data_IF_572794984727
#
_entry.id   IF_572794984727
#
_cell.length_a   1.000
_cell.length_b   1.000
_cell.length_c   1.000
_cell.angle_alpha   90.00
_cell.angle_beta   90.00
_cell.angle_gamma   90.00
#
_symmetry.space_group_name_H-M   'P 1'
#
loop_
_entity.id
_entity.type
_entity.pdbx_description
1 polymer ?
#
# COMPACT_ATOMS: atom_id res chain seq x y z
N UNK A 1 -5.36 -0.38 -41.64
CA UNK A 1 -6.00 0.02 -40.24
C UNK A 1 -7.31 -1.16 -40.49
N UNK A 2 -6.71 -2.68 -39.94
CA UNK A 2 -7.78 -3.77 -40.19
C UNK A 2 -7.56 -4.54 -38.99
N UNK A 3 -7.33 -4.52 -37.75
CA UNK A 3 -6.71 -4.87 -36.75
C UNK A 3 -7.51 -4.55 -35.74
N UNK A 4 -9.15 -4.33 -35.64
CA UNK A 4 -10.05 -3.62 -34.73
C UNK A 4 -11.35 -4.83 -34.85
N UNK A 5 -11.77 -5.34 -36.36
CA UNK A 5 -13.09 -6.06 -36.68
C UNK A 5 -13.21 -7.42 -36.29
N UNK A 6 -12.60 -7.79 -35.45
CA UNK A 6 -12.67 -9.02 -34.68
C UNK A 6 -12.43 -8.86 -33.43
N UNK A 7 -13.75 -7.98 -33.04
CA UNK A 7 -13.92 -7.93 -31.32
C UNK A 7 -15.25 -8.80 -31.03
N UNK A 8 -14.62 -10.32 -30.82
CA UNK A 8 -15.41 -11.43 -29.79
C UNK A 8 -16.07 -10.72 -28.80
N UNK A 9 -17.10 -10.63 -28.53
CA UNK A 9 -17.69 -10.58 -26.87
C UNK A 9 -17.02 -11.38 -26.05
N UNK A 10 -16.40 -10.85 -24.92
CA UNK A 10 -15.55 -12.26 -24.10
C UNK A 10 -16.36 -12.98 -23.25
N UNK A 11 -18.01 -13.13 -23.56
CA UNK A 11 -18.89 -14.43 -23.12
C UNK A 11 -18.97 -15.47 -24.40
N UNK A 12 -19.22 -15.06 -25.60
CA UNK A 12 -18.70 -16.00 -26.76
C UNK A 12 -16.94 -16.84 -26.55
N UNK A 13 -16.38 -15.63 -26.25
CA UNK A 13 -14.70 -16.24 -26.47
C UNK A 13 -14.78 -17.45 -25.31
N UNK A 14 -15.86 -17.29 -23.74
CA UNK A 14 -15.25 -17.97 -22.69
C UNK A 14 -16.39 -19.93 -23.72
N UNK A 15 -17.67 -19.54 -24.33
CA UNK A 15 -17.92 -20.54 -24.40
C UNK A 15 -17.37 -21.50 -25.57
N UNK A 16 -16.56 -20.79 -26.42
CA UNK A 16 -15.69 -20.85 -26.93
C UNK A 16 -14.55 -22.21 -26.56
N UNK A 17 -14.35 -21.31 -25.56
CA UNK A 17 -13.37 -22.32 -24.84
C UNK A 17 -13.60 -23.33 -24.15
N UNK A 18 -14.83 -23.26 -23.77
CA UNK A 18 -15.40 -24.65 -23.30
C UNK A 18 -15.72 -25.88 -24.29
N UNK A 19 -16.25 -25.13 -25.26
CA UNK A 19 -16.64 -26.18 -26.12
C UNK A 19 -15.18 -27.11 -26.72
N UNK A 20 -14.03 -26.21 -26.89
CA UNK A 20 -12.43 -27.24 -26.68
C UNK A 20 -12.08 -28.13 -26.00
N UNK A 21 -12.37 -27.68 -24.41
CA UNK A 21 -12.19 -28.26 -23.68
C UNK A 21 -12.55 -29.49 -23.21
N UNK A 22 -13.85 -29.48 -23.84
CA UNK A 22 -14.95 -30.81 -23.61
C UNK A 22 -15.24 -31.43 -24.68
N UNK A 23 -15.16 -33.01 -24.53
CA UNK A 23 -15.53 -33.82 -25.58
C UNK A 23 -16.82 -33.26 -26.13
N UNK A 24 -17.28 -33.39 -27.14
CA UNK A 24 -19.08 -32.87 -27.60
C UNK A 24 -19.26 -33.79 -28.82
N UNK A 25 -18.26 -35.07 -28.72
CA UNK A 25 -18.94 -36.30 -29.32
C UNK A 25 -19.78 -37.18 -28.28
N UNK A 26 -19.52 -36.52 -26.99
CA UNK A 26 -20.01 -37.40 -25.64
C UNK A 26 -21.24 -36.85 -24.99
N UNK A 27 -22.52 -37.83 -24.77
CA UNK A 27 -23.55 -37.18 -23.86
C UNK A 27 -22.52 -36.76 -22.89
N UNK A 28 -21.49 -36.79 -22.39
CA UNK A 28 -20.93 -36.42 -20.49
C UNK A 28 -20.31 -35.26 -21.24
N UNK A 29 -19.79 -34.69 -22.30
CA UNK A 29 -19.18 -34.05 -22.61
C UNK A 29 -20.10 -32.41 -23.05
N UNK A 30 -20.88 -32.75 -23.45
CA UNK A 30 -22.48 -32.55 -24.35
C UNK A 30 -22.58 -31.82 -23.16
N UNK A 31 -23.33 -32.41 -21.69
CA UNK A 31 -23.85 -32.09 -20.45
C UNK A 31 -22.58 -30.92 -19.74
N UNK A 32 -21.30 -31.26 -19.52
CA UNK A 32 -20.30 -30.57 -19.13
C UNK A 32 -20.30 -28.66 -19.96
N UNK A 33 -20.72 -28.58 -20.91
CA UNK A 33 -20.01 -27.55 -21.62
C UNK A 33 -21.87 -26.22 -21.65
N UNK A 34 -22.92 -27.40 -21.50
CA UNK A 34 -23.95 -26.89 -21.22
C UNK A 34 -24.17 -26.28 -19.95
N UNK A 35 -23.56 -27.20 -18.72
CA UNK A 35 -23.63 -26.76 -17.38
C UNK A 35 -22.54 -25.55 -17.13
N UNK A 36 -21.48 -25.04 -17.87
CA UNK A 36 -20.58 -24.30 -17.61
C UNK A 36 -20.71 -23.36 -18.24
N UNK A 37 -20.70 -22.79 -19.58
CA UNK A 37 -21.41 -22.30 -20.61
C UNK A 37 -23.05 -21.29 -19.47
N UNK A 38 -23.90 -22.45 -19.01
CA UNK A 38 -25.10 -21.65 -18.86
C UNK A 38 -24.85 -20.79 -17.47
N UNK A 39 -23.86 -21.64 -16.50
CA UNK A 39 -23.51 -20.68 -15.09
C UNK A 39 -22.92 -19.15 -15.43
N UNK A 40 -22.23 -19.17 -16.39
CA UNK A 40 -22.16 -17.69 -16.95
C UNK A 40 -22.90 -16.58 -17.16
N UNK A 41 -23.81 -17.78 -18.11
CA UNK A 41 -25.45 -16.92 -18.54
C UNK A 41 -26.15 -16.33 -17.20
N UNK A 42 -26.32 -17.01 -16.34
CA UNK A 42 -26.96 -16.34 -15.22
C UNK A 42 -26.19 -14.64 -14.84
N UNK A 43 -25.33 -14.69 -14.79
CA UNK A 43 -24.60 -13.25 -14.53
C UNK A 43 -25.02 -12.20 -15.62
N UNK A 44 -25.31 -12.59 -16.73
CA UNK A 44 -26.07 -11.66 -17.67
C UNK A 44 -27.13 -10.70 -17.36
N UNK A 45 -27.44 -9.27 -17.09
CA UNK A 45 -28.58 -9.19 -16.75
C UNK A 45 -29.13 -8.51 -18.01
N UNK A 46 -28.77 -8.49 -19.04
CA UNK A 46 -29.48 -8.00 -20.26
C UNK A 46 -30.10 -9.39 -20.75
N UNK A 47 -31.52 -9.57 -21.20
CA UNK A 47 -32.52 -10.20 -21.15
C UNK A 47 -31.92 -10.73 -23.02
N UNK A 48 -32.02 -9.74 -24.11
CA UNK A 48 -31.80 -10.14 -25.36
C UNK A 48 -30.24 -10.68 -25.94
N UNK A 49 -29.43 -9.91 -24.53
CA UNK A 49 -28.13 -10.86 -24.83
C UNK A 49 -27.84 -12.43 -24.13
N UNK A 50 -28.70 -12.54 -23.13
CA UNK A 50 -28.88 -13.59 -22.26
C UNK A 50 -29.54 -14.67 -23.77
N UNK A 51 -30.32 -14.47 -23.99
CA UNK A 51 -31.55 -14.93 -25.22
C UNK A 51 -30.49 -15.43 -25.95
N UNK A 52 -29.27 -13.99 -26.83
CA UNK A 52 -28.27 -14.98 -27.94
C UNK A 52 -27.65 -15.99 -27.62
N UNK A 53 -26.73 -15.70 -26.28
CA UNK A 53 -26.06 -17.00 -25.57
C UNK A 53 -26.75 -18.23 -25.31
N UNK A 54 -28.07 -18.33 -25.06
CA UNK A 54 -28.95 -19.31 -24.79
C UNK A 54 -28.91 -20.26 -26.47
N UNK A 55 -29.11 -19.59 -26.99
CA UNK A 55 -29.24 -20.02 -28.44
C UNK A 55 -27.80 -20.75 -29.20
N UNK A 56 -26.81 -19.34 -29.00
CA UNK A 56 -25.32 -20.31 -29.03
C UNK A 56 -24.99 -21.48 -28.56
N UNK A 57 -25.18 -21.52 -27.21
CA UNK A 57 -25.41 -23.07 -26.47
C UNK A 57 -25.80 -23.74 -26.96
N UNK A 58 -26.67 -23.89 -27.20
CA UNK A 58 -27.85 -25.11 -27.93
C UNK A 58 -27.31 -25.64 -29.00
N UNK A 59 -26.96 -24.71 -30.20
CA UNK A 59 -25.99 -25.05 -31.39
C UNK A 59 -24.99 -25.36 -31.05
N UNK A 60 -24.15 -25.24 -30.11
CA UNK A 60 -22.63 -25.71 -29.97
C UNK A 60 -22.67 -26.92 -29.20
N UNK A 61 -23.82 -27.09 -28.42
CA UNK A 61 -23.83 -28.41 -27.56
C UNK A 61 -25.08 -29.83 -28.83
N UNK A 62 -25.38 -29.49 -29.39
CA UNK A 62 -26.23 -29.87 -30.50
C UNK A 62 -27.80 -30.19 -29.65
N UNK A 63 -28.16 -29.62 -29.33
CA UNK A 63 -29.22 -30.07 -28.02
C UNK A 63 -30.75 -28.66 -28.50
N UNK A 64 -31.62 -29.03 -28.14
CA UNK A 64 -33.06 -27.83 -28.55
C UNK A 64 -32.43 -27.02 -27.12
N UNK A 65 -33.36 -25.65 -27.72
CA UNK A 65 -33.18 -24.54 -27.10
C UNK A 65 -34.20 -24.48 -25.22
N UNK A 66 -35.27 -25.25 -25.88
CA UNK A 66 -35.65 -25.48 -24.88
C UNK A 66 -35.25 -26.82 -23.54
N UNK A 67 -34.59 -27.37 -23.70
CA UNK A 67 -33.59 -28.43 -22.94
C UNK A 67 -32.37 -27.82 -22.11
N UNK A 68 -32.00 -26.44 -23.02
CA UNK A 68 -30.98 -25.65 -22.08
C UNK A 68 -31.86 -24.35 -21.35
N UNK A 69 -32.41 -24.03 -21.75
CA UNK A 69 -33.88 -23.11 -20.99
C UNK A 69 -34.06 -23.81 -19.67
N UNK A 70 -34.63 -25.19 -19.85
CA UNK A 70 -35.00 -26.28 -18.49
C UNK A 70 -33.35 -26.48 -18.09
N UNK A 71 -32.25 -26.35 -18.28
CA UNK A 71 -31.31 -26.71 -17.43
C UNK A 71 -30.49 -25.24 -16.87
N UNK A 72 -30.88 -24.06 -17.29
CA UNK A 72 -30.81 -22.77 -16.77
C UNK A 72 -31.33 -22.86 -15.74
N UNK A 73 -32.73 -23.07 -15.37
CA UNK A 73 -33.71 -23.29 -14.19
C UNK A 73 -33.36 -23.97 -13.19
N UNK A 74 -32.58 -25.10 -13.95
CA UNK A 74 -32.24 -26.03 -13.03
C UNK A 74 -30.86 -25.92 -12.06
N UNK A 75 -30.03 -25.10 -13.12
CA UNK A 75 -29.13 -24.58 -12.17
C UNK A 75 -28.73 -23.95 -10.89
N UNK A 76 -28.94 -24.55 -10.09
CA UNK A 76 -28.47 -24.02 -8.38
C UNK A 76 -27.55 -22.72 -8.68
N UNK A 77 -27.41 -21.48 -8.74
CA UNK A 77 -26.43 -20.81 -8.71
C UNK A 77 -25.73 -21.07 -7.30
N UNK A 78 -24.61 -21.89 -6.88
CA UNK A 78 -24.48 -21.49 -5.82
C UNK A 78 -24.50 -19.80 -5.14
N UNK A 79 -25.67 -19.91 -4.27
CA UNK A 79 -25.50 -18.76 -3.53
C UNK A 79 -24.42 -18.91 -2.48
N UNK A 80 -23.70 -18.57 -3.32
CA UNK A 80 -22.03 -18.03 -2.48
C UNK A 80 -22.26 -17.44 -1.42
N UNK A 81 -22.60 -17.96 -0.51
CA UNK A 81 -22.07 -17.42 1.21
C UNK A 81 -21.18 -16.82 0.60
N UNK A 82 -21.13 -15.18 1.05
CA UNK A 82 -19.92 -14.93 0.45
C UNK A 82 -18.99 -15.27 1.39
N UNK A 83 -18.11 -16.31 1.08
CA UNK A 83 -17.14 -16.76 2.00
C UNK A 83 -16.54 -15.79 2.48
N UNK A 84 -16.78 -15.83 4.17
CA UNK A 84 -16.17 -14.35 4.72
C UNK A 84 -14.57 -14.49 4.04
N UNK A 85 -14.34 -13.79 3.46
CA UNK A 85 -13.31 -13.40 3.24
C UNK A 85 -12.30 -12.95 4.93
N UNK A 86 -11.23 -14.01 5.23
CA UNK A 86 -10.59 -13.66 6.43
C UNK A 86 -10.39 -12.47 6.59
N UNK A 87 -11.40 -11.76 7.57
CA UNK A 87 -11.32 -10.50 7.81
C UNK A 87 -9.78 -10.04 7.87
N UNK A 88 -9.18 -9.43 6.62
CA UNK A 88 -7.85 -8.89 6.77
C UNK A 88 -8.10 -7.49 8.43
N UNK A 89 -7.48 -7.64 9.28
CA UNK A 89 -7.31 -7.09 9.97
C UNK A 89 -7.07 -5.82 9.26
N UNK A 90 -7.90 -4.37 9.39
CA UNK A 90 -7.69 -3.50 8.51
C UNK A 90 -5.66 -3.15 8.82
N UNK A 91 -5.19 -3.05 7.83
CA UNK A 91 -3.83 -2.45 8.02
C UNK A 91 -4.44 -1.28 8.63
N UNK A 92 -3.70 -0.97 9.83
CA UNK A 92 -3.77 0.36 10.52
C UNK A 92 -3.03 1.07 9.04
N UNK A 93 -4.18 1.99 7.87
CA UNK A 93 -3.88 2.95 7.00
C UNK A 93 -3.31 4.14 7.51
N UNK A 94 -1.71 4.42 7.85
CA UNK A 94 -1.46 5.74 8.69
C UNK A 94 -2.27 6.88 8.04
N UNK A 95 -2.96 7.80 9.03
CA UNK A 95 -3.37 8.63 8.25
C UNK A 95 -2.55 9.73 6.84
N UNK A 96 -3.16 9.96 6.66
CA UNK A 96 -2.24 11.05 5.23
C UNK A 96 -1.28 11.88 5.88
N UNK A 97 -1.71 12.70 7.33
CA UNK A 97 -0.67 13.53 7.94
C UNK A 97 0.44 12.60 8.44
N UNK A 98 0.34 11.02 9.21
CA UNK A 98 1.41 10.72 9.64
C UNK A 98 1.97 9.99 7.89
N UNK A 99 1.47 9.55 6.97
CA UNK A 99 2.12 9.21 5.95
C UNK A 99 3.28 10.19 5.67
N UNK A 100 2.95 11.78 5.83
CA UNK A 100 3.45 12.89 5.55
C UNK A 100 4.38 13.20 6.15
N UNK A 101 4.53 12.73 7.62
CA UNK A 101 5.33 13.12 8.49
C UNK A 101 6.48 12.10 8.51
N UNK A 102 6.23 10.64 8.32
CA UNK A 102 7.14 9.68 8.15
C UNK A 102 8.16 9.91 6.76
N UNK A 103 7.19 10.51 5.62
CA UNK A 103 8.00 10.87 4.30
C UNK A 103 9.11 11.96 5.05
N UNK A 104 8.65 13.19 5.32
CA UNK A 104 9.27 14.27 5.54
C UNK A 104 10.64 13.39 6.40
N UNK A 105 10.62 12.58 7.37
CA UNK A 105 11.74 12.24 7.84
C UNK A 105 12.88 11.56 6.92
N UNK A 106 12.56 10.46 5.95
CA UNK A 106 13.01 9.87 5.04
C UNK A 106 13.49 10.70 3.76
N UNK A 107 12.97 11.89 3.45
CA UNK A 107 13.70 13.09 2.83
C UNK A 107 14.78 13.93 3.44
N UNK A 108 14.89 13.39 4.69
CA UNK A 108 15.82 14.11 5.54
C UNK A 108 17.12 13.61 5.47
N UNK A 109 16.62 12.47 5.79
CA UNK A 109 17.48 10.99 5.45
C UNK A 109 18.13 10.58 4.46
N UNK A 110 17.56 10.97 3.10
CA UNK A 110 18.09 10.87 1.85
C UNK A 110 18.54 11.98 1.13
N UNK A 111 18.22 13.31 2.13
CA UNK A 111 19.06 14.56 1.84
C UNK A 111 20.81 14.59 2.24
N UNK A 112 20.39 13.92 3.36
CA UNK A 112 21.53 13.92 4.23
C UNK A 112 22.90 12.89 3.71
N UNK A 113 22.29 11.70 3.13
CA UNK A 113 22.90 10.40 2.42
C UNK A 113 23.71 11.27 1.06
N UNK A 114 22.98 12.17 0.70
CA UNK A 114 24.44 12.71 -0.61
C UNK A 114 24.37 14.18 -0.43
N UNK A 115 24.15 14.87 0.50
CA UNK A 115 24.66 16.56 0.94
C UNK A 115 25.33 16.66 2.08
N UNK A 116 26.98 16.94 2.04
CA UNK A 116 27.39 16.61 3.58
C UNK A 116 27.21 18.22 4.56
N UNK A 117 26.46 19.52 3.96
CA UNK A 117 26.11 20.46 4.73
C UNK A 117 24.37 19.50 5.31
N UNK A 118 23.90 19.38 4.37
CA UNK A 118 22.35 18.75 5.34
C UNK A 118 22.59 17.61 6.71
N UNK A 119 24.13 16.87 6.54
CA UNK A 119 24.69 16.14 7.65
C UNK A 119 24.61 17.73 9.07
N UNK A 120 25.69 18.56 8.67
CA UNK A 120 26.07 19.83 9.48
C UNK A 120 24.59 20.75 9.88
N UNK A 121 23.39 20.76 9.22
CA UNK A 121 22.50 21.53 9.70
C UNK A 121 21.46 20.48 10.65
N UNK A 122 21.70 18.96 10.10
CA UNK A 122 21.14 18.26 11.14
C UNK A 122 21.67 17.99 12.36
N UNK A 123 23.03 18.38 12.61
CA UNK A 123 23.77 18.03 13.78
C UNK A 123 22.73 18.20 15.10
N UNK A 124 21.94 19.21 15.48
CA UNK A 124 21.54 19.47 16.53
C UNK A 124 20.24 18.48 17.11
N UNK A 125 19.77 17.54 16.32
CA UNK A 125 18.52 17.07 15.76
C UNK A 125 19.10 15.63 16.80
N UNK A 126 18.08 14.86 17.30
CA UNK A 126 18.22 13.70 18.01
C UNK A 126 17.77 11.98 17.16
N UNK A 127 17.74 11.17 17.41
CA UNK A 127 17.77 9.72 16.92
C UNK A 127 16.21 9.45 17.30
N UNK A 128 15.77 9.93 19.06
CA UNK A 128 14.49 10.29 18.81
C UNK A 128 13.31 11.06 18.53
N UNK A 129 13.79 11.68 17.22
CA UNK A 129 12.94 13.05 16.99
C UNK A 129 12.41 12.05 15.06
N UNK A 130 13.30 11.19 14.95
CA UNK A 130 12.82 10.05 13.98
C UNK A 130 12.48 8.63 14.50
N UNK A 131 11.19 8.34 13.67
CA UNK A 131 10.36 7.56 14.05
C UNK A 131 10.38 6.16 13.31
N UNK A 132 10.89 4.94 14.30
CA UNK A 132 10.96 3.60 13.77
C UNK A 132 12.52 3.47 13.64
N UNK A 133 13.08 2.32 14.00
CA UNK A 133 14.24 1.88 14.73
C UNK A 133 15.34 1.89 13.40
N UNK A 134 15.17 1.61 12.14
CA UNK A 134 16.03 1.91 11.00
C UNK A 134 16.01 3.41 10.66
N UNK A 135 15.67 4.31 10.98
CA UNK A 135 15.23 5.80 10.40
C UNK A 135 16.36 6.15 11.30
N UNK A 136 16.43 5.67 13.04
CA UNK A 136 17.28 6.35 13.94
C UNK A 136 18.80 5.60 13.74
N UNK A 137 18.73 4.31 13.64
CA UNK A 137 20.33 4.18 13.27
C UNK A 137 20.95 4.63 11.99
N UNK A 138 19.70 4.44 10.65
CA UNK A 138 20.14 5.30 9.77
C UNK A 138 20.68 6.85 9.84
N UNK A 139 20.15 7.90 10.64
CA UNK A 139 20.12 8.88 11.52
C UNK A 139 21.70 9.16 11.87
N UNK A 140 22.06 8.15 12.98
CA UNK A 140 22.87 8.40 14.09
C UNK A 140 24.56 7.62 12.88
N UNK A 141 24.22 6.68 12.25
CA UNK A 141 25.38 6.90 11.06
C UNK A 141 25.84 7.78 10.22
N UNK A 142 24.38 8.54 9.75
CA UNK A 142 25.04 9.45 9.18
C UNK A 142 25.55 10.59 9.89
N UNK A 143 25.11 11.04 10.87
CA UNK A 143 26.33 11.41 12.33
C UNK A 143 27.39 11.70 12.28
N UNK A 144 27.50 10.09 12.31
CA UNK A 144 28.89 9.85 12.95
C UNK A 144 30.00 9.69 11.79
N UNK A 145 29.24 9.45 10.46
CA UNK A 145 30.03 9.73 9.51
C UNK A 145 29.91 10.56 8.17
N UNK A 146 30.06 11.28 8.64
CA UNK A 146 29.74 12.35 7.51
C UNK A 146 30.48 13.18 6.15
N UNK A 147 31.28 12.38 6.53
CA UNK A 147 32.11 12.50 4.89
C UNK A 147 31.89 11.04 4.52
N UNK A 148 31.39 9.73 4.41
CA UNK A 148 31.26 8.48 4.20
C UNK A 148 30.25 8.76 2.95
N UNK A 149 30.55 8.40 1.82
CA UNK A 149 29.18 8.40 1.04
C UNK A 149 28.32 7.01 0.66
N UNK A 150 26.77 6.82 0.60
CA UNK A 150 26.54 5.40 0.74
C UNK A 150 26.05 5.03 -0.56
N UNK A 151 26.65 5.72 -1.98
CA UNK A 151 25.93 5.13 -3.30
C UNK A 151 26.36 3.77 -3.62
N UNK A 152 27.81 3.27 -3.14
CA UNK A 152 28.51 2.46 -3.81
C UNK A 152 28.08 0.72 -3.18
N UNK A 153 28.13 0.69 -1.93
CA UNK A 153 27.94 -0.32 -0.93
C UNK A 153 27.05 -0.13 0.48
N UNK A 154 26.61 -0.59 0.87
CA UNK A 154 25.49 -0.64 2.22
C UNK A 154 26.96 -0.95 3.29
N UNK A 155 27.56 0.20 3.79
CA UNK A 155 28.32 -0.50 5.50
C UNK A 155 27.62 -1.68 6.31
N UNK A 156 28.70 -2.64 6.60
CA UNK A 156 28.79 -3.54 7.83
C UNK A 156 27.33 -3.14 8.65
N UNK A 157 27.61 -1.90 9.55
CA UNK A 157 26.56 -1.33 10.57
C UNK A 157 25.28 -1.15 10.45
N UNK A 158 25.28 -1.15 8.78
CA UNK A 158 23.33 -1.01 7.87
C UNK A 158 23.17 -2.11 7.40
N UNK A 159 23.69 -3.11 7.62
CA UNK A 159 23.46 -4.51 6.71
C UNK A 159 22.27 -4.74 7.21
N UNK A 160 21.70 -4.67 8.69
CA UNK A 160 20.20 -4.76 9.01
C UNK A 160 19.45 -4.36 8.36
N UNK A 161 19.68 -3.30 8.14
CA UNK A 161 18.63 -2.36 7.50
C UNK A 161 18.63 -2.02 5.73
N UNK A 162 19.64 -2.42 5.32
CA UNK A 162 20.16 -2.48 3.85
C UNK A 162 18.88 -1.95 2.90
N UNK A 163 17.45 -2.90 3.26
CA UNK A 163 16.57 -2.65 2.24
C UNK A 163 15.95 -1.09 2.57
N UNK A 164 16.20 -0.69 3.62
CA UNK A 164 14.95 0.76 4.03
C UNK A 164 16.36 1.70 3.65
N UNK A 165 18.25 1.67 3.69
CA UNK A 165 18.83 2.05 2.94
C UNK A 165 18.56 2.68 1.72
N UNK A 166 18.48 1.16 1.02
CA UNK A 166 18.08 1.59 -0.31
C UNK A 166 17.00 2.29 -0.93
N UNK A 167 16.04 2.12 -0.56
CA UNK A 167 15.01 3.09 -0.40
C UNK A 167 15.08 4.18 -0.05
N UNK A 168 15.78 4.71 1.01
CA UNK A 168 16.65 6.46 1.18
C UNK A 168 17.12 6.77 -0.34
N UNK A 169 17.86 5.73 -0.63
CA UNK A 169 19.22 6.41 -1.55
C UNK A 169 18.21 6.48 -2.91
N UNK A 170 17.30 5.53 -3.10
CA UNK A 170 16.25 5.97 -4.64
C UNK A 170 15.47 7.18 -4.52
N UNK A 171 15.14 7.62 -2.74
CA UNK A 171 14.45 8.48 -3.02
C UNK A 171 15.43 9.99 -3.06
N UNK A 172 16.60 9.86 -2.56
CA UNK A 172 17.77 10.89 -2.65
C UNK A 172 17.76 11.26 -4.62
N UNK A 173 17.96 10.10 -5.01
CA UNK A 173 18.34 9.70 -6.74
C UNK A 173 16.94 10.97 -6.95
N UNK A 174 15.81 10.24 -7.17
CA UNK A 174 14.38 10.73 -7.42
C UNK A 174 14.41 12.10 -7.35
N UNK A 175 14.75 12.84 -6.11
CA UNK A 175 14.16 13.97 -5.51
C UNK A 175 15.22 15.45 -5.93
N UNK A 176 16.52 14.78 -5.26
CA UNK A 176 17.87 15.48 -5.09
C UNK A 176 18.26 15.75 -6.21
N UNK A 177 18.84 14.64 -7.73
CA UNK A 177 19.62 14.83 -7.89
C UNK A 177 19.42 16.01 -9.02
N UNK A 178 18.65 16.39 -9.34
CA UNK A 178 18.37 17.63 -10.79
C UNK A 178 18.93 18.71 -9.41
N UNK A 179 18.48 19.12 -8.20
CA UNK A 179 18.77 20.42 -7.34
C UNK A 179 20.10 20.34 -7.26
N UNK A 180 20.74 21.79 -7.07
CA UNK A 180 22.07 22.48 -6.98
C UNK A 180 22.16 22.40 -5.15
N UNK A 181 23.67 22.30 -5.03
CA UNK A 181 24.22 22.12 -3.48
C UNK A 181 23.47 23.20 -2.76
N UNK A 182 23.43 24.62 -3.49
CA UNK A 182 22.26 25.67 -2.34
C UNK A 182 20.84 25.53 -2.29
N UNK A 183 20.05 25.02 -3.02
CA UNK A 183 18.72 24.69 -3.36
C UNK A 183 18.69 23.21 -2.24
N UNK A 184 19.91 22.72 -1.98
CA UNK A 184 19.69 21.18 -1.26
C UNK A 184 19.95 22.01 0.02
N UNK A 185 20.47 22.59 0.41
CA UNK A 185 20.67 23.09 1.96
C UNK A 185 19.62 23.91 2.08
N UNK A 186 19.02 24.60 1.25
CA UNK A 186 17.64 25.26 1.82
C UNK A 186 16.54 24.33 1.88
N UNK A 187 16.63 23.14 1.66
CA UNK A 187 15.62 22.36 1.50
C UNK A 187 16.01 21.70 3.35
N UNK A 188 17.32 21.27 3.06
CA UNK A 188 18.05 20.30 4.02
C UNK A 188 17.01 21.38 5.71
N UNK A 189 17.22 22.75 5.42
CA UNK A 189 16.76 23.37 6.48
C UNK A 189 15.53 23.25 7.04
N UNK A 190 14.77 23.58 5.90
CA UNK A 190 13.41 23.38 5.38
C UNK A 190 12.79 22.08 6.42
N UNK A 191 13.77 20.98 5.93
CA UNK A 191 13.32 19.71 6.42
C UNK A 191 13.80 19.40 7.88
N UNK A 192 14.62 19.64 8.72
CA UNK A 192 15.02 19.69 9.98
C UNK A 192 14.38 20.68 10.78
N UNK A 193 13.59 21.76 10.05
CA UNK A 193 12.74 22.67 11.18
C UNK A 193 11.13 21.34 11.22
N UNK A 194 10.96 21.01 10.28
CA UNK A 194 9.84 20.09 9.80
C UNK A 194 9.98 19.00 11.14
N UNK A 195 10.67 18.32 10.99
CA UNK A 195 11.07 16.88 11.67
C UNK A 195 10.60 17.38 13.24
N UNK A 196 11.77 18.77 13.74
CA UNK A 196 11.65 19.46 14.94
C UNK A 196 10.57 19.66 15.15
N UNK A 197 9.56 20.28 14.38
CA UNK A 197 8.01 20.30 14.92
C UNK A 197 7.07 19.33 15.22
N UNK A 198 7.45 18.13 13.98
CA UNK A 198 6.42 16.94 13.97
C UNK A 198 6.68 16.26 15.56
N UNK A 199 8.11 16.23 16.15
CA UNK A 199 8.79 15.72 17.30
C UNK A 199 7.82 16.25 18.11
N UNK A 200 7.97 17.40 18.65
CA UNK A 200 7.29 18.51 19.34
C UNK A 200 5.83 18.54 19.02
N UNK A 201 5.05 18.21 18.72
CA UNK A 201 3.51 18.08 18.27
C UNK A 201 3.64 16.56 18.71
N UNK A 202 4.32 15.56 18.12
CA UNK A 202 3.66 14.19 18.99
C UNK A 202 4.34 14.22 20.53
N UNK A 203 5.31 14.86 21.00
CA UNK A 203 5.42 14.74 22.07
C UNK A 203 4.30 15.01 22.93
N UNK A 204 3.94 16.14 22.69
CA UNK A 204 3.14 17.30 23.67
C UNK A 204 1.74 16.19 23.21
N UNK A 205 1.74 15.28 22.68
CA UNK A 205 0.27 14.49 22.49
C UNK A 205 0.38 13.37 23.28
N UNK A 206 1.68 12.68 23.48
CA UNK A 206 2.08 11.51 24.74
C UNK A 206 2.17 12.16 25.63
N UNK A 207 2.84 13.45 26.15
CA UNK A 207 2.42 13.57 27.58
C UNK A 207 0.91 14.10 28.14
N UNK A 208 0.36 14.66 26.96
CA UNK A 208 -0.62 15.03 27.39
C UNK A 208 -1.64 13.54 27.40
N UNK A 209 -1.43 13.02 26.95
CA UNK A 209 -2.06 11.18 27.25
C UNK A 209 -1.57 10.90 28.41
N UNK A 210 -0.45 10.36 28.38
CA UNK A 210 0.01 10.46 29.61
C UNK A 210 -0.43 11.01 30.83
N UNK A 211 -0.56 12.60 30.98
CA UNK A 211 -0.56 13.40 31.95
C UNK A 211 -2.53 12.57 31.96
N UNK A 212 -3.52 12.68 30.92
CA UNK A 212 -5.06 12.08 31.44
C UNK A 212 -4.77 10.73 32.41
N UNK A 213 -4.14 10.07 31.78
CA UNK A 213 -4.21 8.51 32.58
C UNK A 213 -4.07 8.88 33.73
N UNK A 214 -2.31 9.32 34.00
CA UNK A 214 -1.88 9.19 35.70
C UNK A 214 -2.89 9.93 36.44
N UNK A 215 -3.59 11.09 35.87
CA UNK A 215 -4.64 11.54 36.84
C UNK A 215 -6.07 11.09 37.16
N UNK A 216 -6.21 10.13 36.13
CA UNK A 216 -7.13 8.75 36.52
C UNK A 216 -6.89 8.21 37.42
N UNK A 217 -5.53 8.01 37.49
CA UNK A 217 -4.48 7.15 38.63
C UNK A 217 -4.61 7.48 39.79
N UNK A 218 -4.44 9.00 39.90
CA UNK A 218 -4.69 9.74 41.02
C UNK A 218 -2.97 9.89 42.18
N UNK A 219 -1.97 9.65 40.85
CA UNK A 219 -0.92 9.66 40.78
C UNK A 219 -0.40 10.69 40.76
N UNK A 220 -0.60 11.62 41.88
CA UNK A 220 -0.12 13.65 42.14
C UNK A 220 1.57 13.67 41.75
N UNK A 221 2.51 12.62 42.43
CA UNK A 221 4.13 12.75 41.67
C UNK A 221 4.43 12.70 40.66
N UNK A 222 3.93 11.83 39.95
CA UNK A 222 3.87 11.50 38.35
C UNK A 222 3.45 12.93 37.80
N UNK A 223 1.90 13.23 38.05
CA UNK A 223 1.18 14.32 37.37
C UNK A 223 1.87 15.35 37.39
N UNK A 224 2.53 15.69 38.43
CA UNK A 224 3.59 17.37 38.75
C UNK A 224 4.97 17.29 37.66
N UNK A 225 5.11 16.18 37.72
CA UNK A 225 6.43 15.64 36.64
C UNK A 225 6.23 15.73 35.52
N UNK A 226 5.19 15.07 34.67
CA UNK A 226 4.35 15.21 33.35
C UNK A 226 3.81 16.98 33.15
N UNK A 227 3.56 17.32 34.42
CA UNK A 227 3.44 19.16 34.03
C UNK A 227 4.79 19.92 33.86
N UNK A 228 5.62 19.32 34.32
CA UNK A 228 6.72 19.96 34.35
C UNK A 228 7.44 19.89 33.31
N UNK A 229 7.61 18.38 32.59
CA UNK A 229 8.35 18.31 31.29
C UNK A 229 7.39 18.88 29.88
N UNK A 230 6.08 19.18 29.79
CA UNK A 230 5.30 19.66 29.10
C UNK A 230 5.24 21.32 29.00
N UNK A 231 5.47 21.61 30.14
CA UNK A 231 6.01 23.30 30.08
C UNK A 231 7.33 23.57 29.96
N UNK A 232 7.99 22.60 30.05
CA UNK A 232 9.58 23.04 28.90
C UNK A 232 9.32 22.84 28.12
N UNK A 233 8.78 21.66 27.39
CA UNK A 233 8.27 21.41 25.49
C UNK A 233 7.92 22.80 24.96
N UNK A 234 6.87 23.55 25.56
CA UNK A 234 6.33 24.91 25.30
C UNK A 234 7.07 25.71 25.31
N UNK A 235 8.45 25.78 26.34
CA UNK A 235 9.24 27.04 26.23
C UNK A 235 10.09 26.65 25.48
N UNK A 236 10.59 25.29 24.69
CA UNK A 236 11.64 25.45 23.96
C UNK A 236 10.94 25.89 22.39
N UNK A 237 10.18 27.09 22.22
CA UNK A 237 9.62 27.62 21.39
C UNK A 237 10.53 28.76 20.29
#
# INVERSE_FOLDING_TARGET
AEAVDQTVPAIEWVICQYEKRNDMKTAAGKRQLSTEALRLLVAVQDPVEREHYIEMVANKSGTSRNAVEARLEQIEVPTATPRRLKTIQPIEIDSPERIKELSTQDYLLALMSVERGAVDVAEKLKAEYFEGMERQALFAYLLSNPNHSLSDEVPEELQEIDTYVKVVLLKAETRYNTLDGSQRLVEAVSLVNQVKQQHQKRQKILLTEALRETESSHNETESDRLRAALNLLIKEK
#
